data_IF_327233369541
#
_entry.id   IF_327233369541
#
_cell.length_a   1.000
_cell.length_b   1.000
_cell.length_c   1.000
_cell.angle_alpha   90.00
_cell.angle_beta   90.00
_cell.angle_gamma   90.00
#
_symmetry.space_group_name_H-M   'P 1'
#
loop_
_entity.id
_entity.type
_entity.pdbx_description
1 polymer ?
#
# COMPACT_ATOMS: atom_id res chain seq x y z
N UNK A 1 -19.87 3.91 18.47
CA UNK A 1 -19.73 3.39 17.02
C UNK A 1 -20.38 4.68 16.27
N UNK A 2 -19.50 4.50 14.93
CA UNK A 2 -19.42 6.09 13.96
C UNK A 2 -21.38 6.30 13.90
N UNK A 3 -21.76 7.44 13.36
CA UNK A 3 -22.92 7.71 12.74
C UNK A 3 -22.56 8.15 11.34
N UNK A 4 -23.23 7.52 10.17
CA UNK A 4 -23.35 7.42 8.94
C UNK A 4 -22.91 8.99 8.60
N UNK A 5 -23.41 9.78 8.90
CA UNK A 5 -23.43 11.22 8.67
C UNK A 5 -22.05 11.64 8.99
N UNK A 6 -21.19 11.25 9.77
CA UNK A 6 -20.10 11.82 10.36
C UNK A 6 -18.96 11.14 9.39
N UNK A 7 -19.36 9.90 8.64
CA UNK A 7 -18.51 9.35 7.61
C UNK A 7 -17.62 10.31 6.83
N UNK A 8 -17.88 11.19 5.99
CA UNK A 8 -17.06 11.88 5.65
C UNK A 8 -16.00 12.92 6.36
N UNK A 9 -16.60 13.54 7.83
CA UNK A 9 -15.83 14.15 8.35
C UNK A 9 -14.70 13.17 8.75
N UNK A 10 -14.87 11.73 9.08
CA UNK A 10 -13.53 11.07 9.60
C UNK A 10 -12.93 10.54 8.48
N UNK A 11 -13.12 10.44 7.05
CA UNK A 11 -12.34 10.08 6.43
C UNK A 11 -11.08 11.54 5.75
N UNK A 12 -12.00 12.92 5.84
CA UNK A 12 -11.43 13.81 6.03
C UNK A 12 -10.46 14.30 7.27
N UNK A 13 -10.76 13.78 8.29
CA UNK A 13 -9.88 13.24 9.23
C UNK A 13 -8.82 12.47 9.63
N UNK A 14 -8.59 11.35 8.50
CA UNK A 14 -7.56 10.67 8.56
C UNK A 14 -6.70 11.16 7.33
N UNK A 15 -7.03 12.11 6.40
CA UNK A 15 -6.25 12.65 5.21
C UNK A 15 -5.93 13.85 5.63
N UNK A 16 -5.81 14.67 6.81
CA UNK A 16 -5.50 15.76 7.24
C UNK A 16 -4.03 16.02 7.82
N UNK A 17 -3.27 15.75 7.10
CA UNK A 17 -1.67 15.71 6.83
C UNK A 17 -1.19 17.48 7.75
N UNK A 18 -1.75 17.46 9.01
CA UNK A 18 -0.79 19.11 9.42
C UNK A 18 0.66 19.21 8.95
N UNK A 19 1.44 20.31 8.88
CA UNK A 19 1.16 21.82 8.55
C UNK A 19 -0.09 21.49 7.12
N UNK A 20 0.52 20.99 5.71
CA UNK A 20 -0.13 20.94 4.73
C UNK A 20 -1.43 20.99 4.50
N UNK A 21 -2.19 20.51 5.63
CA UNK A 21 -3.76 20.41 5.98
C UNK A 21 -4.03 20.72 6.79
N UNK A 22 -5.45 21.77 7.07
CA UNK A 22 -5.70 21.92 8.38
C UNK A 22 -6.17 20.31 8.99
N UNK A 23 -6.09 20.47 10.21
CA UNK A 23 -7.09 19.79 11.18
C UNK A 23 -8.49 19.54 11.19
N UNK A 24 -9.02 18.55 11.10
CA UNK A 24 -10.42 18.39 10.97
C UNK A 24 -11.16 18.02 12.36
N UNK A 25 -12.12 19.15 12.73
CA UNK A 25 -13.03 19.02 14.50
C UNK A 25 -14.02 18.71 13.93
N UNK A 26 -13.94 17.56 14.64
CA UNK A 26 -15.40 16.61 14.86
C UNK A 26 -15.38 16.59 16.27
N UNK A 27 -17.11 17.01 16.84
CA UNK A 27 -17.45 17.57 17.83
C UNK A 27 -16.66 18.63 18.38
N UNK A 28 -16.11 18.05 19.51
CA UNK A 28 -14.86 19.13 20.44
C UNK A 28 -13.70 19.25 20.19
N UNK A 29 -13.10 18.02 19.73
CA UNK A 29 -11.90 17.29 19.21
C UNK A 29 -11.41 17.39 17.56
N UNK A 30 -9.96 18.34 17.29
CA UNK A 30 -9.29 17.89 16.56
C UNK A 30 -8.59 16.69 16.44
N UNK A 31 -8.67 16.44 14.94
CA UNK A 31 -7.72 15.32 14.47
C UNK A 31 -7.22 15.38 13.44
N UNK A 32 -5.82 15.03 13.12
CA UNK A 32 -4.83 15.18 12.06
C UNK A 32 -5.21 13.59 11.64
N UNK A 33 -4.30 13.25 10.64
CA UNK A 33 -3.76 12.20 9.46
C UNK A 33 -3.37 11.05 10.30
N UNK A 34 -3.80 9.38 10.03
CA UNK A 34 -3.48 8.68 11.11
C UNK A 34 -2.35 8.35 10.55
N UNK A 35 -1.67 8.53 9.73
CA UNK A 35 -0.63 7.98 9.21
C UNK A 35 0.82 8.45 10.30
N UNK A 36 0.65 9.47 10.81
CA UNK A 36 1.80 10.26 11.93
C UNK A 36 1.43 9.33 12.88
N UNK A 37 0.57 8.19 13.55
CA UNK A 37 0.99 7.03 14.25
C UNK A 37 0.62 5.68 13.80
N UNK A 38 0.09 5.56 12.88
CA UNK A 38 -0.38 3.86 12.14
C UNK A 38 -0.57 4.11 10.51
N UNK A 39 0.40 4.18 9.68
CA UNK A 39 0.35 4.20 8.23
C UNK A 39 -0.38 2.82 8.00
N UNK A 40 -0.03 1.85 8.49
CA UNK A 40 -0.89 0.43 8.05
C UNK A 40 -1.65 -0.08 9.12
N UNK A 41 -2.74 0.16 9.36
CA UNK A 41 -3.55 0.07 10.64
C UNK A 41 -4.02 -2.05 10.71
N UNK A 42 -2.92 -2.43 10.44
CA UNK A 42 -3.45 -4.32 10.89
C UNK A 42 -3.60 -4.51 12.22
N UNK A 43 -2.61 -4.20 12.91
CA UNK A 43 -3.49 -4.60 14.00
C UNK A 43 -4.63 -4.44 14.35
N UNK A 44 -5.34 -2.47 14.08
CA UNK A 44 -6.60 -2.82 14.05
C UNK A 44 -7.55 -3.62 14.06
N UNK A 45 -7.51 -4.22 12.41
CA UNK A 45 -8.12 -5.41 12.00
C UNK A 45 -8.02 -6.45 12.30
N UNK A 46 -6.83 -7.11 13.13
CA UNK A 46 -6.58 -7.97 13.92
C UNK A 46 -7.32 -8.10 15.30
N UNK A 47 -7.49 -6.60 16.05
CA UNK A 47 -8.32 -6.77 16.88
C UNK A 47 -9.86 -6.48 16.82
N UNK A 48 -10.61 -6.61 15.58
CA UNK A 48 -11.60 -6.46 15.33
C UNK A 48 -11.91 -7.85 14.46
N UNK A 49 -11.06 -8.90 15.01
CA UNK A 49 -10.78 -9.94 14.56
C UNK A 49 -10.89 -10.93 13.12
N UNK A 50 -10.09 -9.83 12.38
CA UNK A 50 -10.11 -10.04 11.29
C UNK A 50 -8.64 -11.59 11.21
N UNK A 51 -8.35 -12.57 10.56
CA UNK A 51 -7.86 -14.00 10.67
C UNK A 51 -6.72 -13.70 9.48
N UNK A 52 -6.98 -12.44 8.53
CA UNK A 52 -6.25 -12.59 7.01
C UNK A 52 -5.95 -11.21 6.80
N UNK A 53 -5.30 -10.39 6.20
CA UNK A 53 -5.19 -9.36 5.46
C UNK A 53 -4.47 -9.64 4.38
N UNK A 54 -5.12 -8.41 2.92
CA UNK A 54 -4.45 -7.85 1.93
C UNK A 54 -3.11 -6.39 2.16
N UNK A 55 -2.27 -6.17 2.15
CA UNK A 55 -2.15 -5.12 2.82
C UNK A 55 -1.50 -4.33 1.45
N UNK A 56 -1.59 -3.30 1.31
CA UNK A 56 -1.67 -2.05 0.54
C UNK A 56 -0.44 -1.12 1.01
N UNK A 57 0.61 -1.17 0.61
CA UNK A 57 1.92 -0.16 0.98
C UNK A 57 2.08 0.60 -0.58
N UNK A 58 1.86 1.46 -0.14
CA UNK A 58 2.47 2.96 -0.98
C UNK A 58 3.24 3.90 -0.62
N UNK A 59 4.38 3.28 0.26
CA UNK A 59 5.89 3.50 1.04
C UNK A 59 5.37 5.25 1.22
N UNK A 60 4.25 5.46 1.87
CA UNK A 60 4.01 7.10 2.45
C UNK A 60 5.15 7.01 3.45
N UNK A 61 5.03 8.65 3.50
CA UNK A 61 6.27 8.96 4.58
C UNK A 61 6.14 8.59 5.93
N UNK A 62 7.15 8.73 6.98
CA UNK A 62 6.81 8.64 8.27
C UNK A 62 7.12 6.95 8.61
N UNK A 63 7.92 6.64 9.92
CA UNK A 63 7.72 4.97 10.34
C UNK A 63 6.72 4.26 10.43
N UNK A 64 6.75 3.48 9.68
CA UNK A 64 5.45 1.94 10.40
C UNK A 64 5.51 2.00 11.89
N UNK A 65 4.06 1.53 12.08
CA UNK A 65 3.58 1.53 13.68
C UNK A 65 4.36 -0.10 14.23
N UNK A 66 5.40 -0.04 14.91
CA UNK A 66 6.06 -1.70 15.12
C UNK A 66 4.73 -2.25 15.62
N UNK A 67 4.03 -3.57 14.87
CA UNK A 67 2.99 -4.41 15.40
C UNK A 67 3.74 -5.70 16.11
N UNK A 68 3.02 -6.26 17.01
CA UNK A 68 3.42 -7.55 16.87
C UNK A 68 2.04 -8.68 16.24
N UNK A 69 2.46 -9.18 14.77
CA UNK A 69 1.29 -9.58 14.57
C UNK A 69 1.43 -11.12 14.92
N UNK A 70 -0.14 -11.96 15.01
CA UNK A 70 0.05 -13.06 15.36
C UNK A 70 0.92 -14.12 14.49
N UNK A 71 1.11 -15.56 15.19
CA UNK A 71 1.71 -16.28 13.91
C UNK A 71 0.71 -17.00 12.94
N UNK A 72 -0.57 -17.07 13.80
CA UNK A 72 -1.48 -17.49 12.92
C UNK A 72 -1.79 -16.50 11.61
N UNK A 73 -1.72 -15.35 11.79
CA UNK A 73 -2.05 -14.15 11.13
C UNK A 73 -1.94 -14.11 9.31
N UNK A 74 -2.30 -14.41 8.28
CA UNK A 74 -2.28 -14.52 7.06
C UNK A 74 -1.98 -12.97 6.55
N UNK A 75 -1.01 -13.10 6.12
CA UNK A 75 -0.65 -11.19 5.62
C UNK A 75 -0.24 -11.49 4.37
N UNK A 76 -1.10 -10.67 2.97
CA UNK A 76 -0.51 -11.07 1.77
C UNK A 76 -0.15 -9.29 1.56
N UNK A 77 1.22 -8.87 1.43
CA UNK A 77 1.64 -7.05 1.22
C UNK A 77 2.04 -7.34 -0.64
N UNK A 78 1.53 -6.04 -0.81
CA UNK A 78 1.59 -5.60 -2.09
C UNK A 78 1.69 -4.35 -2.10
N UNK A 79 3.17 -4.44 -2.97
CA UNK A 79 3.85 -2.82 -2.75
C UNK A 79 4.65 -3.49 -4.50
N UNK A 80 4.74 -2.01 -4.71
CA UNK A 80 5.61 -1.29 -5.77
C UNK A 80 7.09 -1.32 -5.31
N UNK A 81 8.11 -2.27 -6.07
CA UNK A 81 9.62 -1.78 -5.96
C UNK A 81 10.29 -0.30 -6.81
N UNK A 82 9.32 0.11 -7.76
CA UNK A 82 9.08 1.30 -8.10
C UNK A 82 9.20 2.80 -6.82
N UNK A 83 9.96 3.77 -7.32
CA UNK A 83 9.59 4.74 -6.06
C UNK A 83 8.09 5.77 -6.87
N UNK A 84 7.05 5.46 -5.77
CA UNK A 84 5.94 6.32 -6.60
C UNK A 84 6.00 7.92 -6.73
N UNK A 85 7.35 8.56 -6.56
CA UNK A 85 7.06 9.85 -6.19
C UNK A 85 7.66 10.13 -5.49
N UNK A 86 7.62 11.59 -5.26
CA UNK A 86 8.12 12.46 -3.76
C UNK A 86 6.56 12.61 -3.23
N UNK A 87 6.25 13.05 -1.46
CA UNK A 87 4.90 12.88 -1.08
C UNK A 87 4.60 14.54 -1.33
N UNK A 88 3.06 14.49 -1.35
CA UNK A 88 2.14 15.89 -2.07
C UNK A 88 2.45 16.30 -3.29
N UNK A 89 3.38 15.22 -4.32
CA UNK A 89 3.71 15.55 -5.55
C UNK A 89 2.05 15.15 -5.93
N UNK A 90 1.63 16.67 -6.74
CA UNK A 90 0.49 16.82 -7.82
C UNK A 90 1.03 16.56 -9.16
N UNK A 91 1.28 15.43 -10.15
CA UNK A 91 1.61 15.43 -11.13
C UNK A 91 0.73 14.18 -12.15
N UNK A 92 0.39 14.85 -12.55
CA UNK A 92 -0.59 14.06 -13.32
C UNK A 92 -0.02 12.81 -14.33
N UNK A 93 1.31 12.87 -14.99
CA UNK A 93 1.92 11.99 -15.47
C UNK A 93 2.21 10.86 -14.38
N UNK A 94 2.70 11.19 -13.62
CA UNK A 94 3.24 10.63 -12.36
C UNK A 94 2.32 9.63 -11.35
N UNK A 95 1.28 10.25 -11.49
CA UNK A 95 -0.36 9.78 -10.94
C UNK A 95 -0.80 8.31 -12.03
N UNK A 96 -1.04 8.65 -13.07
CA UNK A 96 -1.19 7.70 -13.89
C UNK A 96 -0.01 6.52 -14.17
N UNK A 97 1.28 6.86 -13.84
CA UNK A 97 2.19 5.52 -13.65
C UNK A 97 1.91 5.11 -12.43
N UNK A 98 1.84 5.64 -11.64
CA UNK A 98 1.72 5.17 -9.92
C UNK A 98 0.18 4.32 -9.75
N UNK A 99 -0.67 4.43 -10.79
CA UNK A 99 -1.90 3.71 -11.00
C UNK A 99 -1.59 2.22 -11.37
N UNK A 100 -1.09 2.60 -12.64
CA UNK A 100 -0.90 1.36 -13.64
C UNK A 100 0.71 0.63 -12.39
N UNK A 101 1.58 0.95 -11.81
CA UNK A 101 2.55 -0.12 -11.26
C UNK A 101 1.56 -0.70 -10.09
N UNK A 102 0.61 0.04 -9.55
CA UNK A 102 -0.25 -0.70 -8.06
C UNK A 102 -1.05 -1.59 -8.98
N UNK A 103 -1.71 -1.13 -10.11
CA UNK A 103 -2.55 -2.67 -10.98
C UNK A 103 -1.48 -3.40 -11.44
N UNK A 104 -0.18 -3.46 -11.87
CA UNK A 104 0.51 -4.74 -12.21
C UNK A 104 0.99 -5.14 -11.04
N UNK A 105 1.44 -4.56 -9.86
CA UNK A 105 1.90 -5.25 -8.86
C UNK A 105 1.01 -6.26 -8.60
N UNK A 106 -0.37 -5.81 -8.44
CA UNK A 106 -1.91 -6.67 -7.72
C UNK A 106 -1.73 -7.56 -9.12
N UNK A 107 -1.73 -7.85 -10.11
CA UNK A 107 -1.56 -8.64 -11.27
C UNK A 107 -0.79 -9.62 -10.82
N UNK A 108 0.25 -9.07 -10.61
CA UNK A 108 1.63 -10.08 -10.25
C UNK A 108 1.34 -11.31 -9.04
N UNK A 109 0.63 -10.57 -8.21
CA UNK A 109 0.41 -11.18 -7.23
C UNK A 109 -0.37 -12.12 -6.67
N UNK A 110 -1.83 -11.73 -8.18
CA UNK A 110 -2.71 -12.71 -8.14
C UNK A 110 -2.42 -14.04 -9.52
N UNK A 111 -0.92 -13.79 -9.61
CA UNK A 111 -0.48 -14.74 -10.78
C UNK A 111 -0.92 -14.49 -12.20
N UNK A 112 -0.90 -13.90 -12.62
CA UNK A 112 -1.88 -13.40 -13.51
C UNK A 112 -0.43 -12.82 -14.44
N UNK A 113 0.40 -11.96 -14.39
CA UNK A 113 1.79 -11.48 -14.53
C UNK A 113 3.20 -11.89 -13.68
N UNK A 114 4.43 -11.93 -14.21
CA UNK A 114 5.30 -12.21 -14.06
C UNK A 114 6.62 -11.26 -13.71
N UNK A 115 7.50 -11.42 -12.94
CA UNK A 115 8.85 -10.36 -12.64
C UNK A 115 9.11 -9.91 -11.44
N UNK A 116 9.81 -8.89 -11.50
CA UNK A 116 9.76 -8.51 -10.09
C UNK A 116 9.73 -6.98 -10.09
N UNK A 117 10.93 -5.94 -10.88
CA UNK A 117 11.32 -4.66 -11.19
C UNK A 117 10.07 -4.56 -12.05
N UNK A 118 10.24 -5.71 -13.46
CA UNK A 118 9.56 -5.33 -14.41
C UNK A 118 8.45 -5.98 -14.51
N UNK A 119 7.55 -6.32 -15.41
CA UNK A 119 6.40 -6.55 -15.24
C UNK A 119 6.02 -7.43 -16.81
N UNK A 120 5.84 -9.18 -16.96
CA UNK A 120 6.01 -9.56 -18.10
C UNK A 120 4.63 -10.66 -18.06
N UNK A 121 4.21 -10.85 -19.58
CA UNK A 121 2.72 -11.36 -19.96
C UNK A 121 2.97 -12.82 -19.46
N UNK A 122 4.40 -13.21 -19.56
CA UNK A 122 5.14 -14.59 -19.85
C UNK A 122 6.73 -14.40 -19.40
N UNK A 123 6.68 -15.93 -19.17
CA UNK A 123 8.05 -16.03 -18.90
C UNK A 123 8.71 -17.35 -19.28
N UNK A 124 9.84 -17.54 -19.49
CA UNK A 124 10.41 -18.83 -20.40
C UNK A 124 11.76 -18.90 -19.38
N UNK A 125 11.96 -20.45 -19.03
CA UNK A 125 12.73 -20.62 -17.94
C UNK A 125 13.96 -20.48 -18.73
N UNK A 126 15.22 -19.67 -17.96
CA UNK A 126 16.58 -19.97 -18.38
C UNK A 126 17.46 -20.90 -18.90
N UNK A 127 16.45 -22.44 -18.31
CA UNK A 127 17.64 -23.68 -18.08
C UNK A 127 17.28 -24.08 -19.20
N UNK A 128 16.55 -23.76 -20.33
CA UNK A 128 15.83 -24.35 -21.87
C UNK A 128 16.31 -23.59 -22.64
N UNK A 129 16.51 -22.13 -22.59
CA UNK A 129 16.85 -20.99 -23.41
C UNK A 129 18.60 -21.20 -23.39
N UNK A 130 19.44 -21.50 -22.11
CA UNK A 130 20.93 -21.10 -21.90
C UNK A 130 21.56 -22.30 -21.94
N UNK A 131 21.43 -23.55 -22.65
CA UNK A 131 22.72 -24.66 -22.81
C UNK A 131 23.61 -24.04 -24.29
N UNK A 132 22.79 -23.47 -24.84
CA UNK A 132 24.41 -22.71 -26.07
C UNK A 132 24.93 -21.54 -25.88
N UNK A 133 24.96 -21.41 -24.59
CA UNK A 133 25.84 -20.02 -24.24
C UNK A 133 27.10 -20.68 -23.22
N UNK A 134 26.74 -22.00 -22.26
CA UNK A 134 27.86 -22.13 -21.94
C UNK A 134 28.78 -23.43 -22.44
N UNK A 135 28.47 -23.81 -23.61
CA UNK A 135 28.88 -24.90 -24.44
C UNK A 135 30.36 -24.17 -25.02
N UNK A 136 30.70 -23.11 -25.07
CA UNK A 136 32.28 -22.09 -25.90
C UNK A 136 32.62 -21.92 -24.73
#
# INVERSE_FOLDING_TARGET
>A
KTKTEEIPDWILASASFYPAMAYRKIGKNKYADGGYRNKIPIDIAINEGATEAFVVDVQGPGPAKRIRVPDTFIHWKCQTLWTLGSFLLFDSQRNQLNLQLGYLEMKKRLGCYYGNWYTFDSVKQAGTCWRGFLSY
#
